data_IF_698643818215
#
_entry.id   IF_698643818215
#
_cell.length_a   1.000
_cell.length_b   1.000
_cell.length_c   1.000
_cell.angle_alpha   90.00
_cell.angle_beta   90.00
_cell.angle_gamma   90.00
#
_symmetry.space_group_name_H-M   'P 1'
#
loop_
_entity.id
_entity.type
_entity.pdbx_description
1 polymer ?
#
# COMPACT_ATOMS: atom_id res chain seq x y z
N UNK A 1 -2.93 10.55 -15.60
CA UNK A 1 -3.09 9.06 -15.13
C UNK A 1 -4.20 8.16 -15.94
N UNK A 2 -3.89 7.41 -16.88
CA UNK A 2 -4.70 6.45 -17.65
C UNK A 2 -6.27 5.85 -16.71
N UNK A 3 -7.52 6.26 -16.71
CA UNK A 3 -8.62 5.32 -15.91
C UNK A 3 -8.38 3.98 -15.83
N UNK A 4 -8.89 3.46 -14.76
CA UNK A 4 -8.53 2.12 -14.10
C UNK A 4 -9.47 1.80 -13.06
N UNK A 5 -10.60 0.95 -13.28
CA UNK A 5 -11.61 0.66 -12.25
C UNK A 5 -11.47 0.71 -10.69
N UNK A 6 -10.29 0.29 -10.25
CA UNK A 6 -10.16 0.70 -8.91
C UNK A 6 -9.23 1.72 -8.64
N UNK A 7 -9.11 2.79 -9.48
CA UNK A 7 -8.76 4.14 -9.28
C UNK A 7 -9.57 5.35 -9.22
N UNK A 8 -10.46 6.05 -8.38
CA UNK A 8 -10.77 6.80 -8.42
C UNK A 8 -10.68 7.86 -9.31
N UNK A 9 -11.74 8.71 -10.45
CA UNK A 9 -11.56 9.45 -10.92
C UNK A 9 -10.76 10.71 -10.13
N UNK A 10 -9.79 11.62 -11.22
CA UNK A 10 -9.25 12.69 -10.98
C UNK A 10 -10.76 14.00 -10.60
N UNK A 11 -10.91 14.77 -9.75
CA UNK A 11 -11.34 15.88 -8.99
C UNK A 11 -12.12 16.52 -10.52
N UNK A 12 -13.07 16.31 -10.59
CA UNK A 12 -13.63 17.10 -11.42
C UNK A 12 -14.43 18.29 -11.31
N UNK A 13 -14.60 19.22 -10.06
CA UNK A 13 -14.18 20.05 -9.77
C UNK A 13 -13.64 20.59 -8.89
N UNK A 14 -13.44 22.05 -8.84
CA UNK A 14 -12.22 22.65 -8.02
C UNK A 14 -12.74 23.62 -7.26
N UNK A 15 -12.72 23.70 -6.22
CA UNK A 15 -13.27 24.49 -5.23
C UNK A 15 -12.63 25.76 -4.66
N UNK A 16 -13.13 26.87 -5.52
CA UNK A 16 -11.99 28.14 -5.01
C UNK A 16 -12.58 29.23 -4.30
N UNK A 17 -11.33 29.86 -3.34
CA UNK A 17 -12.17 31.20 -2.28
C UNK A 17 -11.36 32.33 -3.38
N UNK A 18 -12.00 33.63 -3.20
CA UNK A 18 -11.51 34.86 -3.48
C UNK A 18 -11.72 35.60 -2.55
N UNK A 19 -10.91 36.48 -2.00
CA UNK A 19 -10.89 37.79 -1.24
C UNK A 19 -11.13 38.54 -2.15
N UNK A 20 -11.72 39.98 -1.47
CA UNK A 20 -12.44 40.80 -2.66
C UNK A 20 -10.72 41.88 -2.88
N UNK A 21 -9.63 41.80 -2.08
CA UNK A 21 -8.39 41.88 -2.77
C UNK A 21 -7.64 41.38 -3.33
N UNK A 22 -7.73 39.96 -3.71
CA UNK A 22 -7.51 38.95 -4.90
C UNK A 22 -7.35 38.95 -6.28
N UNK A 23 -6.62 39.57 -7.28
CA UNK A 23 -6.63 39.53 -8.79
C UNK A 23 -7.05 38.30 -9.40
N UNK A 24 -7.01 37.05 -8.41
CA UNK A 24 -7.47 35.94 -8.89
C UNK A 24 -8.12 35.19 -7.76
N UNK A 25 -8.85 34.69 -8.33
CA UNK A 25 -9.11 32.88 -7.18
C UNK A 25 -8.62 31.98 -6.63
N UNK A 26 -7.90 31.38 -5.76
CA UNK A 26 -7.31 30.29 -5.33
C UNK A 26 -7.84 28.71 -5.07
N UNK A 27 -6.96 27.78 -5.94
CA UNK A 27 -7.70 27.00 -5.23
C UNK A 27 -7.79 26.32 -3.82
N UNK A 28 -8.74 25.87 -3.29
CA UNK A 28 -8.54 26.00 -1.85
C UNK A 28 -9.26 24.35 -1.40
N UNK A 29 -9.20 23.56 -2.48
CA UNK A 29 -9.94 22.50 -2.67
C UNK A 29 -10.43 21.32 -3.43
N UNK A 30 -10.92 20.16 -3.57
CA UNK A 30 -11.61 19.52 -4.97
C UNK A 30 -12.83 18.75 -4.29
N UNK A 31 -14.17 18.38 -5.19
CA UNK A 31 -14.85 17.93 -4.78
C UNK A 31 -14.93 16.35 -5.35
N UNK A 32 -15.47 15.31 -4.72
CA UNK A 32 -15.35 13.96 -5.17
C UNK A 32 -16.60 13.75 -4.67
N UNK A 33 -17.51 12.93 -5.39
CA UNK A 33 -18.45 11.79 -4.59
C UNK A 33 -18.27 11.01 -3.21
N UNK A 34 -19.19 11.42 -2.58
CA UNK A 34 -19.36 10.72 -1.13
C UNK A 34 -19.42 9.08 -1.35
N UNK A 35 -18.59 8.50 -0.59
CA UNK A 35 -18.17 7.00 -0.96
C UNK A 35 -19.40 6.73 0.92
N UNK A 36 -20.08 6.35 0.80
CA UNK A 36 -20.96 5.42 2.07
C UNK A 36 -20.51 4.78 2.97
N UNK A 37 -19.68 3.99 2.48
CA UNK A 37 -18.61 2.81 2.83
C UNK A 37 -17.36 3.15 3.59
N UNK A 38 -16.87 4.10 3.34
CA UNK A 38 -16.21 4.71 4.16
C UNK A 38 -14.46 4.56 3.96
N UNK A 39 -13.78 4.03 4.37
CA UNK A 39 -12.59 3.88 4.15
C UNK A 39 -12.14 2.56 4.61
N UNK A 40 -11.38 1.53 3.97
CA UNK A 40 -10.77 0.23 4.67
C UNK A 40 -10.66 0.01 5.70
N UNK A 41 -9.67 1.03 6.37
CA UNK A 41 -9.45 1.09 7.64
C UNK A 41 -11.02 1.03 9.00
N UNK A 42 -11.89 1.99 8.14
CA UNK A 42 -13.20 2.42 9.27
C UNK A 42 -13.74 1.28 9.13
N UNK A 43 -13.94 0.56 8.21
CA UNK A 43 -14.86 -1.14 7.77
C UNK A 43 -14.04 -1.91 8.75
N UNK A 44 -12.30 -2.61 8.30
CA UNK A 44 -11.79 -3.39 9.65
C UNK A 44 -11.92 -2.81 11.22
N UNK A 45 -11.64 -1.57 11.54
CA UNK A 45 -12.36 -1.24 12.45
C UNK A 45 -13.73 -1.25 13.08
N UNK A 46 -14.68 -1.33 11.85
CA UNK A 46 -15.71 -1.42 12.95
C UNK A 46 -16.53 -3.17 12.81
N UNK A 47 -15.80 -3.62 11.97
CA UNK A 47 -15.84 -4.95 12.23
C UNK A 47 -15.16 -5.92 13.33
N UNK A 48 -14.23 -4.94 13.73
CA UNK A 48 -13.16 -5.70 15.00
C UNK A 48 -14.00 -5.32 16.13
N UNK A 49 -14.80 -3.89 16.47
CA UNK A 49 -15.56 -3.65 17.10
C UNK A 49 -17.28 -4.52 17.65
N UNK A 50 -17.58 -4.84 16.32
CA UNK A 50 -18.91 -5.50 16.50
C UNK A 50 -18.68 -6.86 16.92
N UNK A 51 -17.29 -7.44 16.80
CA UNK A 51 -16.88 -8.87 16.67
C UNK A 51 -17.26 -9.29 15.24
N UNK A 52 -17.22 -8.53 14.11
CA UNK A 52 -18.09 -9.69 13.07
C UNK A 52 -16.34 -9.70 12.30
N UNK A 53 -16.19 -11.10 11.45
CA UNK A 53 -15.21 -11.52 10.69
C UNK A 53 -16.15 -10.79 9.31
N UNK A 54 -15.00 -10.83 8.64
CA UNK A 54 -14.98 -10.30 7.17
C UNK A 54 -14.78 -11.70 5.89
N UNK A 55 -15.60 -11.93 5.51
CA UNK A 55 -15.13 -13.09 4.62
C UNK A 55 -14.27 -13.20 3.57
N UNK A 56 -13.70 -14.34 3.67
CA UNK A 56 -12.77 -14.12 2.53
C UNK A 56 -12.73 -14.07 1.38
N UNK A 57 -13.82 -14.29 0.52
CA UNK A 57 -13.98 -13.75 -0.53
C UNK A 57 -14.08 -12.74 -0.80
N UNK A 58 -14.44 -11.80 0.10
CA UNK A 58 -14.20 -10.25 0.55
C UNK A 58 -12.93 -10.10 0.32
N UNK A 59 -12.06 -10.57 1.50
CA UNK A 59 -10.74 -10.17 1.53
C UNK A 59 -9.72 -10.73 0.45
N UNK A 60 -10.63 -11.53 -0.20
CA UNK A 60 -9.78 -11.85 -1.59
C UNK A 60 -9.82 -10.85 -2.79
N UNK A 61 -10.86 -10.22 -2.77
CA UNK A 61 -11.34 -9.35 -3.51
C UNK A 61 -10.82 -7.90 -3.64
N UNK A 62 -10.63 -7.81 -2.10
CA UNK A 62 -10.03 -6.67 -1.99
C UNK A 62 -8.46 -6.75 -2.37
N UNK A 63 -8.22 -7.63 -1.77
CA UNK A 63 -6.39 -7.78 -2.26
C UNK A 63 -6.17 -7.78 -3.25
N UNK A 64 -6.78 -8.52 -4.12
CA UNK A 64 -6.95 -8.57 -5.71
C UNK A 64 -7.09 -6.86 -6.36
N UNK A 65 -7.97 -6.00 -5.59
CA UNK A 65 -8.72 -4.64 -5.91
C UNK A 65 -7.25 -3.55 -5.77
N UNK A 66 -6.47 -3.75 -4.79
CA UNK A 66 -5.62 -3.03 -4.33
C UNK A 66 -4.15 -3.42 -5.06
N UNK A 67 -3.73 -4.81 -5.29
CA UNK A 67 -2.39 -5.01 -5.78
C UNK A 67 -3.03 -4.67 -7.23
N UNK A 68 -4.26 -4.25 -8.06
CA UNK A 68 -4.52 -3.95 -9.28
C UNK A 68 -4.24 -2.61 -9.57
N UNK A 69 -4.44 -1.82 -8.73
CA UNK A 69 -4.50 -0.44 -8.40
C UNK A 69 -3.01 0.31 -8.48
N UNK A 70 -2.42 -0.85 -7.39
CA UNK A 70 -0.82 -0.29 -7.56
C UNK A 70 -0.09 -0.68 -9.05
N UNK A 71 -0.70 -1.91 -9.22
CA UNK A 71 -0.33 -2.45 -10.70
C UNK A 71 -0.03 -1.29 -11.99
N UNK A 72 -1.31 -0.53 -11.82
CA UNK A 72 -1.83 0.06 -13.13
C UNK A 72 -0.91 1.48 -12.76
N UNK A 73 -0.77 1.82 -11.53
CA UNK A 73 -0.04 3.14 -10.69
C UNK A 73 1.69 3.11 -11.56
N UNK A 74 2.12 1.73 -11.37
CA UNK A 74 3.41 1.69 -11.64
C UNK A 74 3.31 1.16 -13.02
N UNK A 75 2.56 0.18 -13.70
CA UNK A 75 2.92 -0.59 -15.12
C UNK A 75 2.69 0.71 -16.33
N UNK A 76 1.67 1.27 -16.04
CA UNK A 76 0.55 1.60 -17.07
C UNK A 76 0.81 3.24 -16.85
N UNK A 77 0.60 4.11 -15.48
CA UNK A 77 0.99 5.68 -15.38
C UNK A 77 2.29 5.47 -15.17
N UNK A 78 3.10 4.84 -14.94
CA UNK A 78 4.80 5.42 -14.56
C UNK A 78 4.94 6.22 -13.53
N UNK A 79 4.13 5.91 -12.18
CA UNK A 79 4.04 7.12 -10.95
C UNK A 79 4.12 5.79 -9.99
N UNK A 80 3.96 6.70 -8.86
CA UNK A 80 3.81 6.46 -7.19
C UNK A 80 2.71 6.42 -6.74
N UNK A 81 2.42 6.17 -5.30
CA UNK A 81 1.43 6.29 -4.60
C UNK A 81 2.19 7.15 -3.27
N UNK A 82 3.47 6.39 -2.91
CA UNK A 82 3.66 6.49 -1.69
C UNK A 82 3.35 6.80 0.15
N UNK A 83 1.52 6.42 -0.27
CA UNK A 83 1.27 6.50 1.21
C UNK A 83 0.02 5.22 1.24
N UNK A 84 0.84 4.07 0.84
CA UNK A 84 -0.43 2.77 0.80
C UNK A 84 -0.55 2.19 2.69
N UNK A 85 -1.88 2.48 2.71
CA UNK A 85 -2.37 2.07 4.26
C UNK A 85 -3.86 2.15 4.31
N UNK A 86 -4.77 1.28 5.06
CA UNK A 86 -6.14 0.46 5.03
C UNK A 86 -6.75 2.14 4.83
N UNK A 87 -6.59 2.84 5.42
CA UNK A 87 -7.15 4.65 5.17
C UNK A 87 -7.08 4.93 3.78
N UNK A 88 -6.33 4.53 3.27
CA UNK A 88 -6.09 5.34 1.92
C UNK A 88 -6.56 4.30 0.99
N UNK A 89 -7.43 3.37 1.47
CA UNK A 89 -8.14 2.64 0.11
C UNK A 89 -9.72 2.76 0.56
N UNK A 90 -10.23 3.88 0.07
CA UNK A 90 -11.98 4.19 0.29
C UNK A 90 -12.37 3.10 -0.14
N UNK A 91 -13.83 2.86 0.28
CA UNK A 91 -14.57 1.88 0.09
C UNK A 91 -15.46 2.89 -0.81
N UNK A 92 -15.61 2.29 -2.03
CA UNK A 92 -17.08 3.18 -3.21
C UNK A 92 -17.55 1.51 -3.02
N UNK A 93 -18.14 1.54 -4.69
CA UNK A 93 -19.00 0.37 -4.53
C UNK A 93 -17.97 -0.33 -5.42
N UNK A 94 -16.56 0.63 -5.61
CA UNK A 94 -15.18 0.07 -6.39
C UNK A 94 -14.04 1.02 -6.04
N UNK A 95 -13.37 2.31 -4.67
CA UNK A 95 -12.20 2.23 -4.82
C UNK A 95 -11.35 3.30 -5.23
N UNK A 96 -11.63 4.86 -4.77
CA UNK A 96 -10.14 5.07 -4.24
C UNK A 96 -9.37 6.73 -4.26
N UNK A 97 -8.17 7.18 -4.13
CA UNK A 97 -7.69 8.13 -3.08
C UNK A 97 -6.37 9.52 -3.49
N UNK A 98 -6.18 10.01 -2.33
CA UNK A 98 -5.13 11.48 -2.24
C UNK A 98 -4.23 11.10 -1.37
N UNK A 99 -2.83 11.98 -1.80
CA UNK A 99 -1.62 11.88 -1.17
C UNK A 99 -1.58 12.59 0.11
N UNK A 100 -1.03 12.34 1.40
CA UNK A 100 0.25 13.05 2.36
C UNK A 100 1.01 11.99 3.22
N UNK A 101 2.16 12.22 3.11
CA UNK A 101 3.28 11.44 3.88
C UNK A 101 3.25 10.25 4.01
N UNK A 102 4.93 9.50 4.08
CA UNK A 102 4.86 8.30 4.47
C UNK A 102 4.27 7.56 5.46
N UNK A 103 3.32 6.62 5.72
CA UNK A 103 3.04 6.42 7.04
C UNK A 103 4.02 5.66 7.88
N UNK A 104 4.21 5.92 9.05
CA UNK A 104 5.25 5.05 9.69
C UNK A 104 4.52 3.61 9.69
N UNK A 105 3.84 3.13 10.05
CA UNK A 105 3.36 1.85 10.30
C UNK A 105 3.27 0.78 8.85
N UNK A 106 3.14 1.55 7.62
CA UNK A 106 3.23 0.88 6.61
C UNK A 106 4.83 0.83 5.49
N UNK A 107 5.07 2.12 5.83
CA UNK A 107 6.16 2.11 5.05
C UNK A 107 7.78 1.35 4.71
N UNK A 108 7.84 0.85 3.61
CA UNK A 108 9.08 0.11 3.51
C UNK A 108 10.67 0.56 4.30
N UNK A 109 11.26 -0.40 5.32
CA UNK A 109 12.35 0.23 6.29
C UNK A 109 12.87 1.24 5.32
N UNK A 110 13.48 0.74 3.88
CA UNK A 110 14.35 0.97 2.91
C UNK A 110 14.34 2.59 2.47
N UNK A 111 12.86 3.33 2.45
CA UNK A 111 12.35 4.63 2.12
C UNK A 111 12.86 5.66 2.90
N UNK A 112 13.77 5.28 4.30
CA UNK A 112 14.56 6.11 4.90
C UNK A 112 15.01 7.46 4.67
N UNK A 113 15.15 7.76 3.52
CA UNK A 113 16.01 8.36 2.64
C UNK A 113 17.86 8.60 3.31
N UNK A 114 18.30 6.67 3.67
CA UNK A 114 19.50 6.95 4.08
C UNK A 114 20.33 5.75 2.55
N UNK A 115 19.25 5.32 2.21
CA UNK A 115 20.24 4.71 0.80
C UNK A 115 20.12 4.83 -0.30
N UNK A 116 21.49 4.91 -0.94
CA UNK A 116 21.19 4.65 -2.59
C UNK A 116 20.95 3.61 -3.02
N UNK A 117 20.16 3.40 -4.12
CA UNK A 117 19.71 2.48 -5.02
C UNK A 117 20.06 2.20 -6.39
N UNK A 118 20.79 1.57 -7.20
CA UNK A 118 21.17 0.85 -8.11
C UNK A 118 20.86 -0.27 -8.83
N UNK A 119 20.37 -0.09 -9.92
CA UNK A 119 19.48 -1.46 -10.99
C UNK A 119 20.63 -1.79 -11.60
N UNK A 120 21.26 -3.33 -11.41
CA UNK A 120 22.12 -3.82 -12.53
C UNK A 120 20.81 -5.33 -12.96
N UNK A 121 21.44 -5.61 -14.26
CA UNK A 121 20.91 -6.17 -15.47
C UNK A 121 19.79 -5.46 -16.14
N UNK A 122 19.12 -6.37 -16.60
CA UNK A 122 17.63 -5.80 -17.31
C UNK A 122 16.47 -6.83 -16.96
N UNK A 123 15.41 -6.38 -17.34
CA UNK A 123 13.72 -7.13 -16.98
C UNK A 123 14.08 -8.05 -15.54
N UNK A 124 13.28 -9.30 -16.09
CA UNK A 124 13.06 -9.53 -14.65
C UNK A 124 14.68 -10.55 -13.93
N UNK A 125 15.49 -10.46 -14.58
CA UNK A 125 16.78 -10.57 -14.04
C UNK A 125 17.68 -9.19 -13.16
N UNK A 126 16.85 -8.01 -13.33
CA UNK A 126 17.15 -6.89 -12.39
C UNK A 126 17.14 -6.92 -11.06
N UNK A 127 18.38 -7.29 -10.43
CA UNK A 127 19.11 -7.01 -9.11
C UNK A 127 19.28 -5.60 -8.38
N UNK A 128 18.72 -5.49 -7.17
CA UNK A 128 18.54 -3.83 -6.69
C UNK A 128 19.94 -3.82 -6.23
N UNK A 129 21.09 -2.89 -5.68
CA UNK A 129 22.00 -2.86 -5.42
C UNK A 129 21.94 -1.54 -4.61
N UNK A 130 21.23 -2.10 -3.08
CA UNK A 130 21.24 -0.85 -2.06
C UNK A 130 22.92 -0.58 -1.49
N UNK A 131 22.72 0.92 -0.88
CA UNK A 131 24.02 1.15 -0.36
C UNK A 131 23.99 2.23 0.51
N UNK A 132 24.21 2.48 1.38
CA UNK A 132 24.17 3.14 2.65
C UNK A 132 25.11 4.27 2.35
N UNK A 133 24.37 5.29 2.09
CA UNK A 133 25.38 6.96 1.26
C UNK A 133 25.75 7.01 2.91
N UNK A 134 26.79 8.16 2.21
CA UNK A 134 28.07 8.28 2.95
C UNK A 134 28.92 9.36 2.80
N UNK A 135 27.92 10.24 2.36
CA UNK A 135 28.13 11.58 2.08
C UNK A 135 27.72 12.65 2.44
N UNK A 136 27.61 13.98 2.31
CA UNK A 136 27.45 15.20 3.01
C UNK A 136 25.75 15.10 3.51
N UNK A 137 25.04 16.12 4.66
CA UNK A 137 23.74 15.54 4.82
C UNK A 137 23.44 15.60 3.39
N UNK A 138 21.97 14.86 3.17
CA UNK A 138 21.11 14.94 1.87
C UNK A 138 19.69 15.56 2.33
N UNK A 139 19.26 16.70 1.71
CA UNK A 139 18.12 17.47 1.83
C UNK A 139 17.83 17.87 0.22
N UNK A 140 16.56 17.57 -0.03
CA UNK A 140 15.77 17.77 -1.04
C UNK A 140 14.34 18.50 -1.02
N UNK A 141 13.49 18.07 0.73
CA UNK A 141 12.56 18.84 0.70
C UNK A 141 13.05 20.16 1.24
N UNK A 142 11.69 21.00 1.07
CA UNK A 142 11.61 22.20 1.72
C UNK A 142 12.08 22.27 3.14
N UNK A 143 12.34 23.29 4.04
CA UNK A 143 13.05 23.27 5.13
C UNK A 143 11.38 23.30 6.15
N UNK A 144 10.38 23.76 5.48
CA UNK A 144 9.05 23.89 6.20
C UNK A 144 8.41 22.48 5.75
N UNK A 145 8.75 21.33 5.63
CA UNK A 145 8.32 20.14 5.41
C UNK A 145 8.01 19.97 7.03
N UNK A 146 6.85 19.23 7.11
CA UNK A 146 6.50 18.82 8.34
C UNK A 146 7.18 17.40 8.69
N UNK A 147 7.48 16.60 10.01
CA UNK A 147 8.45 15.58 10.16
C UNK A 147 9.32 15.41 10.46
N UNK A 148 10.19 14.92 11.14
CA UNK A 148 11.47 14.47 11.63
C UNK A 148 11.99 13.30 11.08
N UNK A 149 11.30 12.53 10.82
CA UNK A 149 11.68 11.16 9.64
C UNK A 149 12.51 11.32 8.18
N UNK A 150 13.22 11.05 8.24
CA UNK A 150 14.61 10.76 6.96
C UNK A 150 13.83 11.00 5.36
N UNK A 151 12.78 10.71 5.05
CA UNK A 151 12.11 11.15 3.76
C UNK A 151 11.17 11.81 4.44
N UNK A 152 11.12 12.89 5.28
CA UNK A 152 11.20 14.75 5.48
C UNK A 152 11.75 15.46 4.73
N UNK A 153 13.25 14.81 5.03
CA UNK A 153 14.33 15.45 4.67
C UNK A 153 14.89 15.03 3.32
N UNK A 154 14.48 13.77 2.92
CA UNK A 154 15.18 12.97 1.55
C UNK A 154 14.24 12.23 0.91
N UNK A 155 13.30 12.37 0.38
CA UNK A 155 11.91 11.32 -0.07
C UNK A 155 12.79 11.15 -1.41
N UNK A 156 12.86 9.75 -1.01
CA UNK A 156 13.56 8.45 -2.37
C UNK A 156 12.55 8.52 -3.37
N UNK A 157 11.44 8.49 -3.30
CA UNK A 157 10.48 8.27 -4.96
C UNK A 157 10.72 9.59 -5.42
N UNK A 158 11.08 10.72 -5.42
CA UNK A 158 11.25 11.64 -6.29
C UNK A 158 12.54 11.30 -6.88
N UNK A 159 13.54 10.52 -6.52
CA UNK A 159 14.67 10.13 -7.46
C UNK A 159 14.39 8.33 -7.67
N UNK A 160 14.17 7.50 -7.23
CA UNK A 160 13.79 6.21 -7.52
C UNK A 160 12.57 6.54 -8.74
N UNK A 161 11.63 7.34 -8.71
CA UNK A 161 10.98 7.22 -9.57
C UNK A 161 11.31 7.51 -11.84
N UNK A 162 12.71 8.15 -11.43
CA UNK A 162 13.59 8.52 -12.27
C UNK A 162 14.45 7.49 -12.40
N UNK A 163 15.00 7.07 -11.82
CA UNK A 163 16.55 6.07 -12.06
C UNK A 163 16.19 4.91 -11.50
N UNK A 164 15.23 4.54 -10.92
CA UNK A 164 15.28 3.18 -10.16
C UNK A 164 13.69 2.74 -9.99
N UNK A 165 12.71 2.38 -10.68
CA UNK A 165 11.43 2.12 -10.98
C UNK A 165 11.09 1.05 -10.08
N UNK A 166 11.75 0.26 -9.83
CA UNK A 166 12.29 -1.07 -9.77
C UNK A 166 12.03 -1.31 -8.20
N UNK A 167 12.53 -0.60 -7.52
CA UNK A 167 13.35 -0.29 -6.25
C UNK A 167 11.72 0.57 -5.36
N UNK A 168 11.33 1.48 -6.35
CA UNK A 168 10.13 1.73 -6.28
C UNK A 168 8.90 1.06 -6.27
N UNK A 169 8.91 -0.18 -6.93
CA UNK A 169 7.68 -0.75 -6.82
C UNK A 169 7.95 -1.85 -5.51
N UNK A 170 9.73 -2.03 -5.23
CA UNK A 170 9.22 -3.36 -4.37
C UNK A 170 8.97 -2.58 -2.74
N UNK A 171 9.03 -1.33 -2.64
CA UNK A 171 8.72 -0.59 -1.61
C UNK A 171 7.35 -0.26 -1.54
N UNK A 172 6.60 0.02 -2.60
CA UNK A 172 5.39 -0.42 -2.31
C UNK A 172 4.39 -1.55 -2.06
N UNK A 173 5.31 -2.47 -2.76
CA UNK A 173 4.67 -3.85 -2.45
C UNK A 173 4.54 -3.90 -1.09
N UNK A 174 5.63 -3.52 -0.16
CA UNK A 174 5.99 -4.01 0.93
C UNK A 174 4.41 -3.21 2.00
N UNK A 175 4.35 -1.89 1.89
CA UNK A 175 3.45 -1.36 2.08
C UNK A 175 1.90 -1.39 2.01
N UNK A 176 1.67 -2.52 0.67
CA UNK A 176 0.67 -3.69 0.67
C UNK A 176 0.57 -4.36 1.11
N UNK A 177 1.78 -4.87 1.10
CA UNK A 177 1.74 -6.19 1.86
C UNK A 177 1.31 -6.11 3.16
N UNK A 178 1.77 -5.07 4.00
CA UNK A 178 1.27 -4.32 5.25
C UNK A 178 -0.43 -4.37 5.63
N UNK A 179 -1.02 -3.67 4.71
CA UNK A 179 -2.27 -3.42 4.46
C UNK A 179 -2.83 -4.49 4.00
N UNK A 180 -2.62 -5.54 3.70
CA UNK A 180 -3.27 -6.52 3.21
C UNK A 180 -2.84 -7.62 4.34
N UNK A 181 -2.17 -7.87 5.52
CA UNK A 181 -1.87 -8.16 6.92
C UNK A 181 -3.22 -7.38 7.94
N UNK A 182 -3.10 -6.41 7.26
CA UNK A 182 -4.12 -5.65 8.32
C UNK A 182 -5.56 -5.92 8.01
N UNK A 183 -5.78 -6.03 7.18
CA UNK A 183 -6.76 -6.57 6.42
C UNK A 183 -7.68 -8.70 6.72
N UNK A 184 -6.40 -9.01 6.26
CA UNK A 184 -6.61 -10.39 6.39
C UNK A 184 -6.72 -10.97 8.18
N UNK A 185 -6.00 -10.19 8.75
CA UNK A 185 -5.91 -10.12 10.54
C UNK A 185 -6.85 -9.62 11.02
N UNK A 186 -7.53 -8.46 10.66
CA UNK A 186 -8.53 -7.71 10.96
C UNK A 186 -7.35 -7.20 12.34
N UNK A 187 -6.51 -6.06 11.91
CA UNK A 187 -6.02 -5.20 13.27
C UNK A 187 -6.80 -4.86 13.80
N UNK A 188 -6.92 -4.64 14.70
CA UNK A 188 -7.54 -2.87 15.66
C UNK A 188 -6.26 -2.24 14.92
N UNK A 189 -6.89 -0.92 14.29
CA UNK A 189 -6.24 0.15 13.97
C UNK A 189 -6.09 0.95 15.27
N UNK A 190 -6.70 0.89 16.35
CA UNK A 190 -6.00 1.65 17.60
C UNK A 190 -5.05 1.57 18.15
N UNK A 191 -4.11 -0.08 17.72
CA UNK A 191 -2.76 -0.18 18.48
C UNK A 191 -1.82 0.67 17.50
N UNK A 192 -2.18 1.43 16.08
CA UNK A 192 -0.98 1.92 15.68
C UNK A 192 -1.01 3.83 16.12
N UNK A 193 -1.45 4.26 16.73
CA UNK A 193 -1.85 5.24 17.06
C UNK A 193 -0.76 5.99 17.70
N UNK A 194 -0.11 4.89 18.57
CA UNK A 194 1.24 5.31 19.67
C UNK A 194 2.72 5.49 18.52
N UNK A 195 3.11 6.00 17.60
CA UNK A 195 4.14 6.73 17.37
C UNK A 195 5.22 5.24 16.84
N UNK A 196 4.68 4.16 17.16
CA UNK A 196 5.43 3.22 16.83
C UNK A 196 6.16 3.53 15.56
N UNK A 197 7.62 2.93 15.15
CA UNK A 197 8.13 2.74 13.98
C UNK A 197 7.60 1.04 13.17
N UNK A 198 7.78 1.25 11.71
CA UNK A 198 7.63 0.00 11.17
C UNK A 198 8.57 -0.71 11.44
N UNK A 199 9.44 -1.10 12.25
CA UNK A 199 10.54 -1.62 12.41
C UNK A 199 9.99 -2.41 13.80
N UNK A 200 9.08 -1.58 14.61
CA UNK A 200 8.29 -2.80 15.68
C UNK A 200 6.95 -3.02 15.42
N UNK A 201 6.40 -2.96 14.34
CA UNK A 201 5.26 -3.50 13.84
C UNK A 201 5.62 -4.84 13.48
N UNK A 202 5.13 -5.93 14.68
CA UNK A 202 5.00 -7.63 13.90
C UNK A 202 4.31 -7.97 13.26
N UNK A 203 4.27 -8.47 12.56
CA UNK A 203 3.29 -9.29 11.62
C UNK A 203 3.15 -10.41 12.49
N UNK A 204 2.38 -10.54 13.24
CA UNK A 204 1.58 -12.17 14.07
C UNK A 204 -0.14 -12.34 13.33
N UNK A 205 -0.08 -13.55 13.10
CA UNK A 205 -1.17 -14.21 13.09
C UNK A 205 -1.68 -14.45 14.34
N UNK A 206 -2.69 -13.69 14.95
CA UNK A 206 -3.23 -14.41 16.13
C UNK A 206 -4.43 -14.63 16.34
N UNK A 207 -5.49 -14.45 14.86
CA UNK A 207 -6.96 -14.73 14.88
C UNK A 207 -6.27 -16.47 14.58
N UNK A 208 -7.78 -16.85 15.13
CA UNK A 208 -8.07 -18.58 14.89
C UNK A 208 -8.23 -18.81 13.32
N UNK A 209 -7.37 -19.19 12.48
CA UNK A 209 -7.17 -20.49 11.81
C UNK A 209 -8.02 -20.48 10.40
N UNK A 210 -8.58 -19.21 10.17
CA UNK A 210 -9.53 -19.40 8.82
C UNK A 210 -8.49 -18.63 7.48
N UNK A 211 -7.56 -17.63 7.81
CA UNK A 211 -6.70 -17.44 6.47
C UNK A 211 -6.01 -18.71 5.96
N UNK A 212 -6.01 -18.55 4.64
CA UNK A 212 -5.47 -19.78 3.90
C UNK A 212 -3.82 -19.45 4.35
N UNK A 213 -2.91 -21.12 4.14
CA UNK A 213 -1.70 -20.52 4.57
C UNK A 213 -0.83 -19.99 3.44
N UNK A 214 -1.39 -20.07 2.50
CA UNK A 214 -0.65 -19.33 0.57
C UNK A 214 -1.26 -18.26 0.96
N UNK A 215 -2.59 -17.71 1.41
CA UNK A 215 -2.53 -16.15 1.35
C UNK A 215 -1.34 -15.46 2.60
N UNK A 216 -1.44 -16.22 3.82
CA UNK A 216 -0.11 -15.66 4.89
C UNK A 216 1.22 -15.80 3.81
N UNK A 217 1.74 -16.88 3.19
CA UNK A 217 3.05 -17.12 2.64
C UNK A 217 3.04 -15.68 0.99
N UNK A 218 2.02 -15.49 0.78
CA UNK A 218 2.13 -13.97 -0.53
C UNK A 218 2.40 -12.83 0.20
N UNK A 219 1.82 -12.70 1.12
CA UNK A 219 1.99 -11.61 2.49
C UNK A 219 3.40 -11.43 3.00
N UNK A 220 3.85 -12.89 3.87
CA UNK A 220 5.01 -13.18 4.27
C UNK A 220 6.08 -12.05 2.88
N UNK A 221 6.00 -12.68 1.72
CA UNK A 221 6.75 -12.71 0.53
C UNK A 221 7.01 -10.77 0.30
N UNK A 222 5.20 -10.10 0.42
CA UNK A 222 5.50 -8.85 0.34
C UNK A 222 6.41 -8.05 1.29
N UNK A 223 6.79 -8.82 2.28
CA UNK A 223 7.51 -8.17 3.78
C UNK A 223 8.50 -8.89 3.68
N UNK A 224 9.22 -9.35 3.00
CA UNK A 224 10.84 -9.81 3.12
C UNK A 224 11.67 -8.23 3.23
N UNK A 225 12.56 -8.30 3.93
CA UNK A 225 13.62 -7.06 4.64
C UNK A 225 14.38 -7.01 3.76
N UNK A 226 14.62 -8.22 3.41
CA UNK A 226 15.39 -7.88 1.42
C UNK A 226 14.44 -7.22 0.28
N UNK A 227 14.82 -5.99 -0.61
CA UNK A 227 13.94 -5.63 -1.71
C UNK A 227 13.55 -6.66 -2.63
N UNK A 228 14.88 -7.05 -3.04
CA UNK A 228 15.23 -8.31 -4.19
C UNK A 228 14.28 -9.40 -4.02
N UNK A 229 14.15 -9.60 -2.78
CA UNK A 229 13.56 -11.16 -2.25
C UNK A 229 12.01 -11.05 -2.43
N UNK A 230 11.43 -9.38 -2.46
CA UNK A 230 10.09 -9.23 -2.23
C UNK A 230 9.12 -10.42 -3.42
N UNK A 231 7.87 -10.24 -3.59
CA UNK A 231 7.58 -10.32 -4.75
C UNK A 231 7.26 -9.33 -5.73
N UNK A 232 7.14 -9.41 -6.89
CA UNK A 232 7.05 -8.42 -7.80
C UNK A 232 5.17 -8.03 -7.86
N UNK A 233 4.63 -6.66 -8.42
CA UNK A 233 3.87 -6.26 -8.36
C UNK A 233 2.94 -7.52 -9.32
N UNK A 234 3.16 -7.82 -10.64
CA UNK A 234 2.78 -8.42 -11.31
C UNK A 234 2.42 -10.02 -11.27
N UNK A 235 2.97 -10.51 -10.09
CA UNK A 235 3.07 -12.17 -9.44
C UNK A 235 1.96 -11.68 -8.50
N UNK A 236 2.26 -10.73 -7.87
CA UNK A 236 1.10 -10.68 -6.59
C UNK A 236 -0.60 -10.00 -6.93
N UNK A 237 -0.68 -9.22 -8.27
CA UNK A 237 -1.85 -9.55 -8.89
C UNK A 237 -2.72 -10.39 -9.38
N UNK A 238 -1.18 -11.65 -10.16
CA UNK A 238 -1.57 -13.02 -11.11
C UNK A 238 -2.29 -13.63 -9.53
N UNK A 239 -1.72 -13.91 -8.07
CA UNK A 239 -1.44 -14.44 -6.92
C UNK A 239 -3.11 -14.37 -6.96
N UNK A 240 -3.43 -13.09 -6.46
CA UNK A 240 -4.91 -12.30 -5.94
C UNK A 240 -6.07 -13.07 -6.99
N UNK A 241 -6.26 -12.86 -8.27
CA UNK A 241 -7.13 -13.30 -9.05
C UNK A 241 -7.31 -14.33 -9.30
N UNK A 242 -6.34 -15.18 -8.62
CA UNK A 242 -6.70 -16.66 -8.80
C UNK A 242 -7.22 -17.24 -7.71
N UNK A 243 -7.07 -16.56 -6.89
CA UNK A 243 -7.48 -17.15 -5.12
C UNK A 243 -9.04 -16.20 -5.25
N UNK A 244 -9.13 -15.32 -5.55
CA UNK A 244 -10.63 -14.64 -6.10
C UNK A 244 -11.69 -15.17 -6.66
N UNK A 245 -10.98 -15.96 -7.67
CA UNK A 245 -11.87 -16.89 -8.71
C UNK A 245 -11.97 -18.43 -8.35
N UNK A 246 -11.09 -19.17 -7.70
CA UNK A 246 -11.23 -19.75 -6.78
C UNK A 246 -12.53 -20.29 -5.78
N UNK A 247 -12.67 -18.89 -5.04
CA UNK A 247 -13.55 -18.85 -4.16
C UNK A 247 -14.64 -18.44 -4.71
N UNK A 248 -15.27 -17.74 -5.99
CA UNK A 248 -16.33 -17.52 -6.46
C UNK A 248 -16.58 -19.05 -7.47
N UNK A 249 -15.77 -19.82 -7.85
CA UNK A 249 -16.40 -20.73 -8.49
C UNK A 249 -16.79 -22.17 -7.12
N UNK A 250 -16.68 -22.05 -6.24
CA UNK A 250 -17.12 -22.77 -5.57
C UNK A 250 -16.12 -23.77 -4.80
N UNK A 251 -14.99 -23.97 -5.98
CA UNK A 251 -13.80 -24.85 -5.33
C UNK A 251 -13.05 -24.76 -3.70
N UNK A 252 -13.83 -25.25 -2.79
CA UNK A 252 -13.68 -25.39 -1.74
C UNK A 252 -12.09 -26.29 -1.35
N UNK A 253 -11.27 -25.61 -0.65
CA UNK A 253 -9.97 -25.99 -0.53
C UNK A 253 -10.05 -27.38 0.13
N UNK A 254 -10.17 -28.40 0.25
CA UNK A 254 -9.64 -30.04 0.95
C UNK A 254 -8.76 -29.80 1.55
N UNK A 255 -9.20 -29.26 3.21
CA UNK A 255 -7.47 -29.78 4.24
C UNK A 255 -7.64 -30.55 4.01
N UNK A 256 -6.34 -31.61 3.74
CA UNK A 256 -5.93 -32.90 3.91
C UNK A 256 -5.41 -33.03 5.78
N UNK A 257 -7.11 -33.57 5.63
CA UNK A 257 -7.00 -33.80 7.77
C UNK A 257 -6.01 -35.36 7.35
N UNK A 258 -4.38 -35.37 7.34
CA UNK A 258 -4.15 -36.78 7.40
C UNK A 258 -4.63 -37.14 8.64
N UNK A 259 -5.51 -38.05 8.97
CA UNK A 259 -5.74 -39.13 10.03
C UNK A 259 -4.27 -40.10 10.08
N UNK A 260 -3.82 -39.55 11.37
CA UNK A 260 -3.19 -40.29 11.84
C UNK A 260 -3.68 -41.43 12.75
N UNK A 261 -4.05 -42.92 12.49
CA UNK A 261 -4.42 -44.06 12.97
C UNK A 261 -2.75 -44.94 13.68
#
# INVERSE_FOLDING_TARGET
>A
MPPHPNIMKPAQILVTVSKSSDDKPVVCGTLYPFLQNGTLASYIQMNVESSQRIPLPQKAQWCYEMASAIAHTHLVAHTYHMDIKPGNFLLDDNNNLEQNDAPVTTAAPEIDGTWDVEQTGEGENATLQYRKYSGPERRHMPLTTPGDKGWNTWNVFLEWSKNCPKALELAEVFSLGRSMWMLLEQTDMDIFDDGESTEEVVVDWKSPGDIPESWKGIVRRCLEIQPNDRIGITELVTFWDCERHKLRSGQVFEVQEKLLD
#
